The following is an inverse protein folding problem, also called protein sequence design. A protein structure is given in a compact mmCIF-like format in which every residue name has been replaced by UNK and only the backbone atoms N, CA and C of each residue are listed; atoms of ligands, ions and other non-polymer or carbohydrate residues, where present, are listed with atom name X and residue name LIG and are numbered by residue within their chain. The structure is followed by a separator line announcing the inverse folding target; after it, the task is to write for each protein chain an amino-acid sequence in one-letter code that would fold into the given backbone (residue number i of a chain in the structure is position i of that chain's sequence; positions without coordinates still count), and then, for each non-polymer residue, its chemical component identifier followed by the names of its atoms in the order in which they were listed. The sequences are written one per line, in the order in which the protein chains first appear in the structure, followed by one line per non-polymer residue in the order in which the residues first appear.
data_IF_142719862844
#
_entry.id   IF_142719862844
#
_cell.length_a   1.000
_cell.length_b   1.000
_cell.length_c   1.000
_cell.angle_alpha   90.00
_cell.angle_beta   90.00
_cell.angle_gamma   90.00
#
_symmetry.space_group_name_H-M   'P 1'
#
loop_
_entity.id
_entity.type
_entity.pdbx_description
1 polymer ?
#
# COMPACT_ATOMS: atom_id res chain seq x y z
N UNK A 1 15.65 -8.24 -4.04
CA UNK A 1 16.14 -7.27 -3.89
C UNK A 1 15.13 -6.25 -3.44
N UNK A 2 15.17 -5.34 -2.34
CA UNK A 2 13.48 -4.62 -1.67
C UNK A 2 13.97 -3.11 -2.35
N UNK A 3 13.00 -2.57 -2.91
CA UNK A 3 13.07 -1.24 -4.02
C UNK A 3 12.53 -0.56 -2.90
N UNK A 4 12.77 0.64 -2.44
CA UNK A 4 12.20 1.51 -1.50
C UNK A 4 12.93 2.95 -1.92
N UNK A 5 11.25 3.87 -2.26
CA UNK A 5 11.45 5.53 -2.38
C UNK A 5 10.87 6.33 -1.14
N UNK A 6 10.91 7.28 -0.90
CA UNK A 6 10.33 8.03 -0.06
C UNK A 6 9.85 9.78 -1.11
N UNK A 7 8.76 10.42 0.04
CA UNK A 7 8.15 11.46 -0.64
C UNK A 7 8.02 11.99 0.53
N UNK A 8 7.74 13.22 0.59
CA UNK A 8 7.31 14.34 1.66
C UNK A 8 6.43 14.62 1.20
N UNK A 9 4.89 14.67 1.91
CA UNK A 9 3.37 15.07 1.70
C UNK A 9 2.72 14.85 3.25
N UNK A 10 2.17 16.75 3.21
CA UNK A 10 1.12 16.75 4.20
C UNK A 10 2.52 17.24 5.96
N UNK A 11 3.83 17.49 5.28
CA UNK A 11 4.57 17.70 6.43
C UNK A 11 5.09 16.57 7.17
N UNK A 12 4.97 14.87 6.14
CA UNK A 12 5.22 14.10 6.63
C UNK A 12 6.03 13.07 5.52
N UNK A 13 7.05 12.52 6.04
CA UNK A 13 7.75 11.46 5.06
C UNK A 13 7.08 9.65 5.02
N UNK A 14 7.04 10.19 3.67
CA UNK A 14 6.16 8.45 3.54
C UNK A 14 7.28 8.04 2.73
N UNK A 15 7.14 6.17 2.90
CA UNK A 15 8.26 5.57 2.20
C UNK A 15 6.98 4.49 0.87
N UNK A 16 7.53 4.58 -0.66
CA UNK A 16 6.62 3.44 -0.86
C UNK A 16 7.59 2.49 -1.27
N UNK A 17 7.72 1.23 -0.50
CA UNK A 17 8.22 -0.55 -0.65
C UNK A 17 7.50 -0.90 -1.98
N UNK A 18 8.55 -1.60 -2.54
CA UNK A 18 8.22 -2.66 -3.12
C UNK A 18 9.11 -4.14 -2.52
N UNK A 19 8.03 -4.97 -2.30
CA UNK A 19 8.47 -6.10 -1.62
C UNK A 19 7.59 -7.69 -2.49
N UNK A 20 8.80 -8.11 -3.20
CA UNK A 20 9.04 -9.22 -4.11
C UNK A 20 8.00 -10.19 -3.37
N UNK A 21 7.25 -11.49 -4.36
CA UNK A 21 6.39 -12.19 -3.33
C UNK A 21 6.51 -13.41 -4.39
N UNK A 22 6.09 -14.66 -4.18
CA UNK A 22 6.43 -15.79 -4.87
C UNK A 22 6.00 -15.91 -6.13
N UNK A 23 4.96 -14.72 -6.62
CA UNK A 23 4.56 -15.28 -8.29
C UNK A 23 4.60 -13.26 -8.62
N UNK A 24 5.15 -12.91 -8.23
CA UNK A 24 5.36 -10.88 -8.54
C UNK A 24 6.26 -10.41 -7.44
N UNK A 25 5.43 -9.06 -7.01
CA UNK A 25 5.48 -7.88 -6.52
C UNK A 25 4.10 -7.46 -5.86
N UNK A 26 4.34 -6.24 -4.99
CA UNK A 26 3.46 -5.83 -4.07
C UNK A 26 4.31 -4.53 -3.54
N UNK A 27 3.93 -3.87 -3.82
CA UNK A 27 3.82 -2.07 -3.39
C UNK A 27 2.88 -1.96 -2.41
N UNK A 28 3.62 -0.82 -1.01
CA UNK A 28 2.68 -1.01 -0.33
C UNK A 28 3.15 1.05 -0.08
N UNK A 29 2.55 1.55 0.56
CA UNK A 29 2.97 2.55 1.20
C UNK A 29 3.47 2.70 3.03
N UNK A 30 4.14 3.21 3.45
CA UNK A 30 4.59 3.35 4.88
C UNK A 30 5.02 4.60 5.24
N UNK A 31 4.57 5.12 6.42
CA UNK A 31 4.74 6.24 7.63
C UNK A 31 5.07 5.85 8.89
N UNK A 32 6.66 6.27 9.08
CA UNK A 32 7.65 5.70 10.21
C UNK A 32 7.43 4.47 10.39
N UNK A 33 7.57 3.56 9.37
CA UNK A 33 7.93 2.35 8.92
C UNK A 33 6.42 0.84 9.56
N UNK A 34 5.41 1.99 9.53
CA UNK A 34 3.81 1.45 9.36
C UNK A 34 3.10 1.50 8.36
N UNK A 35 2.65 0.59 7.91
CA UNK A 35 1.85 0.92 6.78
C UNK A 35 0.74 2.38 6.73
N UNK A 36 1.09 3.00 5.85
CA UNK A 36 0.17 4.42 5.47
C UNK A 36 -1.52 4.42 5.03
N UNK A 37 -1.69 3.33 4.66
CA UNK A 37 -2.71 2.90 3.49
C UNK A 37 -3.09 1.42 3.82
N UNK A 38 -4.37 0.72 3.44
CA UNK A 38 -5.45 -0.82 3.65
C UNK A 38 -4.88 -0.96 2.02
N UNK A 39 -4.41 -0.29 1.44
CA UNK A 39 -4.37 -0.36 -0.14
C UNK A 39 -3.11 -1.09 -0.49
N UNK A 40 -3.26 -2.21 -1.20
CA UNK A 40 -1.74 -3.12 -1.81
C UNK A 40 -1.94 -2.80 -3.50
N UNK A 41 -0.81 -2.37 -4.05
CA UNK A 41 -0.59 -2.67 -5.30
C UNK A 41 0.27 -3.55 -5.64
N UNK A 42 -0.42 -4.64 -7.03
CA UNK A 42 0.36 -5.88 -6.98
C UNK A 42 0.64 -6.44 -8.43
N UNK A 43 1.62 -6.47 -8.93
CA UNK A 43 2.07 -7.42 -10.33
C UNK A 43 2.06 -8.54 -9.74
N UNK A 44 1.69 -9.57 -10.74
CA UNK A 44 1.28 -11.01 -10.29
C UNK A 44 1.62 -11.43 -12.20
N UNK A 45 2.54 -12.31 -12.24
CA UNK A 45 2.70 -12.94 -13.77
C UNK A 45 1.93 -14.80 -13.23
N UNK A 46 0.88 -13.57 -14.55
CA UNK A 46 -0.21 -15.21 -15.04
C UNK A 46 1.00 -16.64 -15.12
N UNK A 47 2.32 -16.26 -15.47
CA UNK A 47 3.00 -17.64 -16.07
C UNK A 47 3.70 -17.86 -14.51
N UNK A 48 2.89 -19.10 -13.85
CA UNK A 48 3.92 -19.78 -12.69
C UNK A 48 5.21 -19.94 -13.46
N UNK A 49 6.35 -19.29 -13.14
CA UNK A 49 7.44 -19.82 -13.84
C UNK A 49 8.39 -20.07 -12.12
N UNK A 50 8.58 -21.31 -12.47
CA UNK A 50 9.50 -21.93 -10.67
C UNK A 50 10.91 -21.18 -10.70
N UNK A 51 11.49 -20.11 -11.43
CA UNK A 51 12.65 -19.69 -11.38
C UNK A 51 12.35 -18.03 -10.62
N UNK A 52 12.86 -18.23 -9.56
CA UNK A 52 13.46 -16.49 -8.88
C UNK A 52 13.15 -15.55 -9.13
N UNK A 53 11.69 -14.53 -9.08
CA UNK A 53 11.57 -13.51 -8.21
C UNK A 53 12.37 -12.21 -9.67
N UNK A 54 12.82 -12.61 -10.30
CA UNK A 54 14.16 -12.06 -11.58
C UNK A 54 13.24 -11.18 -12.81
N UNK A 55 12.30 -11.96 -13.30
CA UNK A 55 11.54 -11.36 -14.52
C UNK A 55 10.52 -10.40 -14.33
N UNK A 56 10.13 -10.10 -13.65
CA UNK A 56 9.02 -8.89 -13.39
C UNK A 56 9.86 -7.91 -13.54
N UNK A 57 9.57 -7.14 -14.79
CA UNK A 57 10.25 -5.65 -15.29
C UNK A 57 10.61 -4.62 -13.99
N UNK A 58 12.03 -4.00 -13.65
CA UNK A 58 12.12 -3.11 -12.54
C UNK A 58 11.24 -1.85 -13.23
N UNK A 59 10.77 -1.72 -14.72
CA UNK A 59 10.26 -0.70 -14.83
C UNK A 59 9.11 -0.46 -14.83
N UNK A 60 8.44 -2.14 -14.43
CA UNK A 60 6.72 -2.08 -14.78
C UNK A 60 6.88 -1.98 -12.71
N UNK A 61 7.85 -2.61 -12.19
CA UNK A 61 7.82 -2.04 -10.16
C UNK A 61 7.75 -0.56 -10.36
N UNK A 62 9.01 -0.07 -11.11
CA UNK A 62 9.02 1.30 -10.55
C UNK A 62 7.78 2.17 -11.22
N UNK A 63 6.93 2.47 -12.58
CA UNK A 63 5.52 2.73 -12.46
C UNK A 63 4.27 1.86 -11.49
N UNK A 64 4.33 1.10 -11.15
CA UNK A 64 3.69 0.47 -9.93
C UNK A 64 3.87 1.57 -8.90
N UNK A 65 5.09 2.21 -8.32
CA UNK A 65 5.86 2.78 -7.05
C UNK A 65 5.13 4.43 -7.80
N UNK A 66 5.44 4.96 -8.73
CA UNK A 66 5.22 6.05 -8.95
C UNK A 66 3.64 6.35 -9.16
N UNK A 67 2.67 5.35 -9.72
CA UNK A 67 0.97 4.60 -9.21
C UNK A 67 0.58 5.14 -7.31
N UNK A 68 1.38 4.43 -7.40
CA UNK A 68 0.97 4.03 -5.78
C UNK A 68 1.16 5.60 -5.07
N UNK A 69 2.19 6.71 -5.19
CA UNK A 69 2.65 7.75 -5.22
C UNK A 69 1.51 8.53 -5.24
N UNK A 70 0.88 8.63 -6.45
CA UNK A 70 0.56 9.40 -7.65
C UNK A 70 -0.91 9.25 -6.61
N UNK A 71 -1.55 8.25 -6.81
CA UNK A 71 -2.87 7.86 -5.73
C UNK A 71 -2.83 8.41 -4.54
N UNK A 72 -1.96 8.31 -3.90
CA UNK A 72 -1.72 8.85 -2.47
C UNK A 72 -1.72 10.22 -2.36
N UNK A 73 -1.13 10.98 -3.07
CA UNK A 73 -1.28 12.37 -3.44
C UNK A 73 -2.19 13.11 -3.95
N UNK A 74 -3.12 12.43 -4.68
CA UNK A 74 -4.63 12.41 -5.18
C UNK A 74 -5.68 12.40 -4.05
N UNK A 75 -5.19 12.13 -2.90
CA UNK A 75 -6.43 11.83 -1.83
C UNK A 75 -7.29 10.29 -2.10
N UNK A 76 -6.63 9.76 -2.94
CA UNK A 76 -8.05 8.42 -3.40
C UNK A 76 -7.70 7.58 -2.03
N UNK A 77 -6.30 7.18 -1.47
CA UNK A 77 -5.79 6.61 -1.01
C UNK A 77 -6.55 7.08 0.84
N UNK A 78 -6.78 8.51 0.98
CA UNK A 78 -7.27 9.15 2.20
C UNK A 78 -8.68 8.97 2.07
N UNK A 79 -9.68 9.19 0.79
CA UNK A 79 -11.23 8.67 0.77
C UNK A 79 -11.01 7.19 1.51
N UNK A 80 -10.51 6.54 0.72
CA UNK A 80 -10.80 4.61 1.22
C UNK A 80 -10.08 4.81 2.52
N UNK A 81 -9.00 4.97 3.10
CA UNK A 81 -8.77 5.02 4.99
C UNK A 81 -9.85 6.33 5.30
N UNK A 82 -10.49 7.07 5.36
CA UNK A 82 -11.58 8.11 6.26
C UNK A 82 -12.46 6.58 5.91
N UNK A 83 -13.18 6.02 4.92
CA UNK A 83 -14.37 5.31 4.75
C UNK A 83 -13.80 3.86 6.04
N UNK A 84 -12.79 3.34 5.92
CA UNK A 84 -12.70 2.41 6.82
C UNK A 84 -12.20 2.88 8.39
N UNK A 85 -12.05 3.38 8.66
CA UNK A 85 -12.31 4.41 9.77
C UNK A 85 -13.26 4.59 10.18
N UNK A 86 -14.16 5.46 9.36
CA UNK A 86 -15.47 6.14 9.68
C UNK A 86 -16.42 4.32 10.04
N UNK A 87 -16.03 3.17 9.08
CA UNK A 87 -16.49 1.78 9.47
C UNK A 87 -16.23 1.48 11.01
N UNK A 88 -15.30 1.72 11.76
CA UNK A 88 -14.71 1.03 12.61
C UNK A 88 -14.95 1.69 13.93
N UNK A 89 -14.83 2.85 13.75
CA UNK A 89 -15.63 4.39 14.65
C UNK A 89 -17.15 3.80 15.30
N UNK A 90 -17.86 3.36 13.90
CA UNK A 90 -19.50 3.56 13.71
C UNK A 90 -19.30 2.10 14.67
N UNK A 91 -18.95 1.03 14.63
CA UNK A 91 -18.97 -0.14 14.81
C UNK A 91 -18.58 0.36 16.30
N UNK A 92 -17.30 0.44 16.79
CA UNK A 92 -16.92 0.52 18.12
C UNK A 92 -18.06 1.84 18.86
N UNK A 93 -18.48 2.77 18.38
CA UNK A 93 -19.38 3.55 18.81
C UNK A 93 -20.71 2.56 19.46
N UNK A 94 -20.86 1.56 18.64
CA UNK A 94 -22.04 0.63 18.95
C UNK A 94 -22.13 -0.29 19.66
N UNK A 95 -21.01 -0.90 19.96
CA UNK A 95 -20.27 -1.98 20.90
C UNK A 95 -20.87 -1.05 22.69
N UNK A 96 -20.44 0.28 22.14
CA UNK A 96 -20.16 1.51 23.33
C UNK A 96 -21.34 1.32 24.34
N UNK A 97 -22.80 1.45 23.87
CA UNK A 97 -23.78 1.73 24.19
C UNK A 97 -24.30 0.16 24.18
N UNK A 98 -23.46 -0.68 24.05
CA UNK A 98 -24.06 -2.09 25.23
C UNK A 98 -23.09 -2.33 26.26
N UNK A 99 -22.36 -1.59 27.04
CA UNK A 99 -21.88 -1.96 28.20
C UNK A 99 -22.99 -1.52 29.17
N UNK A 100 -22.81 -2.00 30.55
CA UNK A 100 -23.48 -2.34 31.77
C UNK A 100 -23.88 -0.64 32.63
#
# INVERSE_FOLDING_TARGET
MHKTTAFEHGGKVYEVRAIPTLSGWKVRIFVEGIPANGVTYSVDSEVYQDAALDRVPEDLVAGLMETAERDFRRGLAQELITAEKATDDDIAAEIDKFKP
#
